data_IF_723518348470
#
_entry.id   IF_723518348470
#
_cell.length_a   1.000
_cell.length_b   1.000
_cell.length_c   1.000
_cell.angle_alpha   90.00
_cell.angle_beta   90.00
_cell.angle_gamma   90.00
#
_symmetry.space_group_name_H-M   'P 1'
#
loop_
_entity.id
_entity.type
_entity.pdbx_description
1 polymer ?
#
# COMPACT_ATOMS: atom_id res chain seq x y z
N UNK A 1 7.99 24.70 14.10
CA UNK A 1 7.74 24.95 12.69
C UNK A 1 7.55 23.51 11.79
N UNK A 2 8.68 22.64 11.82
CA UNK A 2 8.82 21.38 11.40
C UNK A 2 7.76 20.37 12.02
N UNK A 3 7.37 20.48 13.09
CA UNK A 3 6.64 19.07 13.73
C UNK A 3 5.06 19.65 13.80
N UNK A 4 4.79 20.84 12.97
CA UNK A 4 3.36 21.22 13.02
C UNK A 4 2.86 20.75 11.25
N UNK A 5 3.79 20.93 10.62
CA UNK A 5 3.98 20.79 9.17
C UNK A 5 3.43 19.58 8.94
N UNK A 6 4.22 18.41 9.64
CA UNK A 6 4.86 16.91 9.54
C UNK A 6 3.17 16.23 10.37
N UNK A 7 2.82 17.06 11.36
CA UNK A 7 1.70 16.70 12.48
C UNK A 7 0.65 16.62 11.34
N UNK A 8 0.29 18.20 10.74
CA UNK A 8 -0.63 18.43 9.64
C UNK A 8 -0.85 17.40 8.93
N UNK A 9 0.38 17.20 8.01
CA UNK A 9 -0.15 16.11 6.74
C UNK A 9 -0.29 14.72 7.79
N UNK A 10 0.41 14.08 8.34
CA UNK A 10 0.02 12.92 9.12
C UNK A 10 -1.47 12.83 9.68
N UNK A 11 -2.00 14.15 10.24
CA UNK A 11 -3.21 14.19 10.38
C UNK A 11 -4.44 14.63 9.32
N UNK A 12 -4.23 14.59 8.27
CA UNK A 12 -4.89 14.65 7.36
C UNK A 12 -4.90 13.22 6.15
N UNK A 13 -3.56 13.02 6.04
CA UNK A 13 -3.77 11.84 5.66
C UNK A 13 -3.99 10.48 6.19
N UNK A 14 -3.86 10.25 7.71
CA UNK A 14 -3.77 9.71 8.18
C UNK A 14 -5.11 8.82 8.16
N UNK A 15 -6.17 9.33 8.30
CA UNK A 15 -7.70 9.01 7.75
C UNK A 15 -7.92 8.45 6.52
N UNK A 16 -6.89 8.35 5.66
CA UNK A 16 -7.21 7.52 4.12
C UNK A 16 -6.60 6.16 4.38
N UNK A 17 -5.36 6.02 5.22
CA UNK A 17 -5.31 4.47 5.68
C UNK A 17 -6.30 4.15 6.20
N UNK A 18 -6.97 3.06 5.52
CA UNK A 18 -8.19 2.61 5.43
C UNK A 18 -8.31 1.74 7.37
N UNK A 19 -7.76 0.52 7.30
CA UNK A 19 -7.13 0.56 9.02
C UNK A 19 -7.22 0.94 10.23
N UNK A 20 -6.53 2.46 10.09
CA UNK A 20 -6.34 3.25 11.11
C UNK A 20 -8.05 4.21 10.71
N UNK A 21 -8.66 4.07 9.88
CA UNK A 21 -9.80 5.16 9.89
C UNK A 21 -11.29 4.23 9.80
N UNK A 22 -12.06 4.16 10.60
CA UNK A 22 -13.35 3.48 10.71
C UNK A 22 -14.31 4.81 9.78
N UNK A 23 -14.52 5.82 10.16
CA UNK A 23 -15.17 6.76 9.24
C UNK A 23 -14.95 7.15 7.53
N UNK A 24 -13.80 6.34 7.22
CA UNK A 24 -13.24 6.01 5.94
C UNK A 24 -13.85 4.72 5.06
N UNK A 25 -13.98 3.60 6.05
CA UNK A 25 -14.29 2.59 6.24
C UNK A 25 -15.62 2.65 5.99
N UNK A 26 -16.22 3.27 6.84
CA UNK A 26 -17.70 3.54 6.57
C UNK A 26 -18.22 3.85 5.52
N UNK A 27 -17.43 5.07 5.03
CA UNK A 27 -18.08 6.02 3.63
C UNK A 27 -17.46 5.12 2.61
N UNK A 28 -16.45 4.33 2.39
CA UNK A 28 -16.48 3.25 0.86
C UNK A 28 -17.70 3.28 0.71
N UNK A 29 -17.75 3.34 -0.73
CA UNK A 29 -19.24 2.56 -1.20
C UNK A 29 -19.24 1.06 -1.07
N UNK A 30 -20.28 1.06 -0.97
CA UNK A 30 -20.55 -1.01 -2.05
C UNK A 30 -20.81 -0.81 -3.39
N UNK A 31 -19.85 -1.36 -4.55
CA UNK A 31 -20.12 -1.91 -5.45
C UNK A 31 -21.54 -2.45 -5.39
N UNK A 32 -22.09 -1.92 -7.05
CA UNK A 32 -23.13 -3.35 -7.52
C UNK A 32 -22.70 -3.88 -9.04
N UNK A 33 -23.31 -4.82 -9.23
CA UNK A 33 -22.95 -5.16 -10.43
C UNK A 33 -22.66 -4.45 -11.64
N UNK A 34 -23.43 -3.61 -11.94
CA UNK A 34 -23.39 -3.07 -12.79
C UNK A 34 -22.05 -1.41 -12.95
N UNK A 35 -22.23 -1.27 -11.42
CA UNK A 35 -20.67 -0.08 -11.03
C UNK A 35 -20.23 -1.19 -9.92
N UNK A 36 -19.36 -1.45 -10.11
CA UNK A 36 -18.78 -2.84 -9.05
C UNK A 36 -17.62 -1.70 -8.43
N UNK A 37 -17.53 -2.09 -7.14
CA UNK A 37 -16.25 -1.57 -6.36
C UNK A 37 -14.67 -2.04 -7.13
N UNK A 38 -14.18 -1.30 -7.59
CA UNK A 38 -12.61 -0.78 -7.83
C UNK A 38 -12.02 -0.55 -7.61
N UNK A 39 -11.01 -1.84 -7.33
CA UNK A 39 -9.73 -1.74 -6.36
C UNK A 39 -8.43 -1.89 -6.85
N UNK A 40 -7.89 -0.61 -6.64
CA UNK A 40 -6.29 -0.86 -7.35
C UNK A 40 -5.33 -2.24 -6.41
N UNK A 41 -4.99 -2.67 -7.38
CA UNK A 41 -3.74 -3.84 -7.01
C UNK A 41 -2.20 -4.27 -6.85
N UNK A 42 -1.63 -3.91 -6.44
CA UNK A 42 -0.11 -4.34 -6.56
C UNK A 42 -0.83 -5.68 -7.28
N UNK A 43 0.41 -5.23 -8.46
CA UNK A 43 0.69 -6.36 -9.60
C UNK A 43 0.84 -7.89 -9.22
N UNK A 44 1.95 -7.50 -8.30
CA UNK A 44 2.69 -8.77 -7.47
C UNK A 44 1.78 -9.92 -6.94
N UNK A 45 0.78 -9.28 -6.04
CA UNK A 45 -0.61 -9.68 -5.47
C UNK A 45 -0.94 -10.78 -6.51
N UNK A 46 -1.32 -10.09 -7.69
CA UNK A 46 -2.56 -10.41 -8.73
C UNK A 46 -1.64 -11.78 -9.36
N UNK A 47 -0.35 -12.48 -9.32
CA UNK A 47 0.69 -13.23 -10.12
C UNK A 47 1.34 -12.58 -10.81
N UNK A 48 1.46 -11.24 -11.35
CA UNK A 48 2.19 -11.10 -12.40
C UNK A 48 3.90 -11.06 -12.03
N UNK A 49 4.53 -11.33 -12.80
CA UNK A 49 6.05 -11.72 -12.63
C UNK A 49 6.74 -10.32 -12.84
N UNK A 50 6.70 -9.53 -11.39
CA UNK A 50 7.30 -7.70 -11.43
C UNK A 50 7.80 -7.82 -10.21
N UNK A 51 7.83 -8.69 -9.49
CA UNK A 51 9.14 -8.53 -8.21
C UNK A 51 9.95 -7.82 -8.83
N UNK A 52 11.33 -7.76 -7.91
CA UNK A 52 13.06 -7.40 -8.51
C UNK A 52 13.50 -8.36 -9.39
N UNK A 53 13.35 -9.65 -8.73
CA UNK A 53 13.66 -10.63 -9.79
C UNK A 53 12.33 -11.60 -10.99
N UNK A 54 11.80 -10.93 -11.12
CA UNK A 54 10.93 -11.45 -11.88
C UNK A 54 9.81 -12.26 -11.40
N UNK A 55 9.72 -12.57 -9.87
CA UNK A 55 8.41 -13.48 -9.76
C UNK A 55 7.49 -12.51 -9.35
N UNK A 56 5.96 -13.34 -8.59
CA UNK A 56 5.58 -12.83 -7.69
C UNK A 56 5.59 -12.85 -6.40
N UNK A 57 4.53 -11.73 -5.66
CA UNK A 57 4.35 -12.39 -4.35
C UNK A 57 4.54 -13.13 -3.51
N UNK A 58 3.58 -14.23 -3.92
CA UNK A 58 3.40 -15.49 -3.83
C UNK A 58 2.18 -15.51 -2.77
N UNK A 59 1.52 -14.00 -3.15
CA UNK A 59 0.09 -13.52 -2.24
C UNK A 59 -1.28 -13.90 -3.18
N UNK A 60 -1.36 -14.75 -4.32
CA UNK A 60 -2.18 -14.40 -5.43
C UNK A 60 -3.67 -15.32 -4.87
N UNK A 61 -3.18 -16.09 -3.31
CA UNK A 61 -4.66 -16.69 -2.94
C UNK A 61 -5.49 -15.83 -2.13
N UNK A 62 -4.51 -14.83 -1.16
CA UNK A 62 -5.05 -13.18 -0.13
C UNK A 62 -6.25 -12.77 -0.67
N UNK A 63 -6.38 -12.52 -2.18
CA UNK A 63 -7.87 -11.47 -2.34
C UNK A 63 -8.41 -12.55 -2.98
N UNK A 64 -7.88 -13.51 -3.15
CA UNK A 64 -9.32 -14.72 -4.34
C UNK A 64 -10.60 -14.50 -3.77
N UNK A 65 -10.47 -14.72 -2.66
CA UNK A 65 -11.83 -14.30 -2.25
C UNK A 65 -13.00 -13.45 -1.98
N UNK A 66 -12.04 -12.45 -2.32
CA UNK A 66 -12.62 -10.82 -2.85
C UNK A 66 -12.87 -10.15 -3.77
N UNK A 67 -12.00 -10.63 -4.95
CA UNK A 67 -11.93 -10.49 -6.12
C UNK A 67 -12.83 -11.77 -6.74
N UNK A 68 -13.40 -12.85 -6.47
CA UNK A 68 -14.54 -13.42 -6.74
C UNK A 68 -15.95 -12.90 -6.47
N UNK A 69 -16.19 -12.06 -5.64
CA UNK A 69 -17.78 -11.61 -5.98
C UNK A 69 -17.60 -10.47 -7.03
N UNK A 70 -19.38 -10.56 -7.47
CA UNK A 70 -19.54 -10.27 -8.77
C UNK A 70 -19.31 -8.65 -8.73
N UNK A 71 -19.60 -7.95 -7.40
CA UNK A 71 -19.61 -6.52 -7.87
C UNK A 71 -18.22 -5.99 -7.03
N UNK A 72 -17.25 -6.71 -7.02
CA UNK A 72 -15.58 -6.18 -7.18
C UNK A 72 -14.83 -6.32 -8.30
N UNK A 73 -14.12 -5.25 -8.34
CA UNK A 73 -13.00 -5.53 -9.80
C UNK A 73 -11.60 -4.72 -8.92
N UNK A 74 -11.06 -5.76 -9.83
CA UNK A 74 -9.56 -5.66 -9.66
C UNK A 74 -8.92 -4.59 -10.76
N UNK A 75 -8.19 -3.95 -10.27
CA UNK A 75 -7.25 -2.96 -11.28
C UNK A 75 -5.94 -3.26 -11.25
N UNK A 76 -5.11 -4.11 -11.45
CA UNK A 76 -3.85 -4.29 -10.71
C UNK A 76 -2.84 -3.45 -11.73
N UNK A 77 -1.89 -3.12 -10.72
CA UNK A 77 -0.72 -2.26 -11.67
C UNK A 77 0.41 -2.75 -10.97
N UNK A 78 1.43 -2.58 -11.17
CA UNK A 78 3.28 -2.47 -10.73
C UNK A 78 3.81 -1.20 -11.47
N UNK A 79 3.78 0.03 -10.00
CA UNK A 79 4.93 0.95 -10.26
C UNK A 79 6.11 0.39 -10.91
N UNK A 80 7.05 -0.09 -9.86
CA UNK A 80 8.31 -0.52 -10.29
C UNK A 80 8.62 -0.94 -11.69
N UNK A 81 8.13 -1.92 -12.16
CA UNK A 81 7.55 -2.44 -13.36
C UNK A 81 8.08 -1.58 -14.25
N UNK A 82 7.04 -0.67 -14.04
CA UNK A 82 6.33 0.38 -15.19
C UNK A 82 7.56 1.49 -15.06
N UNK A 83 8.14 1.86 -14.02
CA UNK A 83 8.97 3.30 -14.11
C UNK A 83 10.27 2.52 -14.36
N UNK A 84 10.86 1.02 -13.74
CA UNK A 84 12.36 0.99 -13.74
C UNK A 84 12.32 -0.14 -15.00
N UNK A 85 11.33 -1.48 -14.88
CA UNK A 85 11.35 -2.69 -15.60
C UNK A 85 11.67 -3.90 -14.28
N UNK A 86 12.11 -4.83 -15.19
CA UNK A 86 11.97 -6.54 -14.29
C UNK A 86 12.98 -6.83 -15.37
N UNK A 87 14.11 -7.93 -14.77
CA UNK A 87 14.50 -7.60 -13.77
C UNK A 87 15.60 -6.19 -13.20
N UNK A 88 15.39 -6.07 -11.78
CA UNK A 88 15.63 -4.60 -11.40
C UNK A 88 16.75 -4.62 -10.02
N UNK A 89 17.19 -3.41 -9.90
CA UNK A 89 17.43 -3.44 -8.42
C UNK A 89 16.76 -3.14 -7.48
N UNK A 90 16.84 -3.76 -6.14
CA UNK A 90 15.95 -3.88 -5.17
C UNK A 90 15.35 -2.26 -4.53
N UNK A 91 14.73 -1.17 -4.64
CA UNK A 91 14.41 0.33 -4.53
C UNK A 91 14.48 -0.13 -3.12
N UNK A 92 14.88 1.10 -2.30
CA UNK A 92 14.47 1.84 -1.73
C UNK A 92 14.99 3.15 -1.05
N UNK A 93 13.97 3.52 0.10
CA UNK A 93 13.79 5.01 0.35
C UNK A 93 14.89 5.37 0.98
N UNK A 94 15.71 6.47 0.88
CA UNK A 94 17.29 6.76 1.70
C UNK A 94 16.87 8.35 2.07
N UNK A 95 16.40 8.70 3.57
CA UNK A 95 16.32 10.16 4.30
C UNK A 95 14.59 9.81 4.28
N UNK A 96 14.15 9.39 4.13
CA UNK A 96 12.42 9.57 4.66
C UNK A 96 11.42 8.66 4.01
N UNK A 97 10.30 8.76 3.98
CA UNK A 97 8.99 8.12 3.07
C UNK A 97 8.89 8.81 1.69
N UNK A 98 7.85 7.95 1.18
CA UNK A 98 7.48 8.10 -0.39
C UNK A 98 6.96 9.11 -0.30
N UNK A 99 6.27 10.00 0.53
CA UNK A 99 6.24 11.88 0.96
C UNK A 99 7.20 12.95 0.79
N UNK A 100 8.47 12.24 1.98
CA UNK A 100 9.58 13.25 1.49
C UNK A 100 10.45 12.68 0.15
N UNK A 101 10.38 11.83 -0.54
CA UNK A 101 10.52 11.36 -2.52
C UNK A 101 9.71 12.20 -2.83
N UNK A 102 8.23 12.82 -2.56
CA UNK A 102 7.27 13.33 -3.37
C UNK A 102 7.52 15.22 -3.32
N UNK A 103 8.44 15.01 -2.33
CA UNK A 103 9.00 17.02 -2.08
C UNK A 103 9.80 16.77 -2.15
N UNK A 104 10.49 16.02 -2.72
CA UNK A 104 12.37 16.22 -3.17
C UNK A 104 13.55 16.28 -1.86
N UNK A 105 12.70 15.64 -0.91
CA UNK A 105 13.49 15.61 0.45
C UNK A 105 14.18 14.53 0.89
N UNK A 106 13.56 13.12 0.19
CA UNK A 106 14.72 11.34 0.52
C UNK A 106 14.56 11.33 -1.43
N UNK A 107 15.20 10.18 -1.35
CA UNK A 107 15.79 9.34 -2.56
C UNK A 107 15.61 8.15 -2.46
N UNK A 108 15.18 7.06 -3.95
CA UNK A 108 15.38 6.18 -4.17
C UNK A 108 16.52 5.55 -4.50
N UNK A 109 17.24 4.69 -4.02
CA UNK A 109 18.56 4.20 -4.38
C UNK A 109 18.25 2.23 -4.60
N UNK A 110 19.20 2.14 -5.43
CA UNK A 110 18.69 0.32 -5.35
C UNK A 110 20.60 0.40 -4.40
N UNK A 111 20.62 -1.41 -4.08
CA UNK A 111 21.85 -1.74 -3.12
C UNK A 111 23.15 -1.22 -3.99
N UNK A 112 23.31 -0.88 -4.94
CA UNK A 112 24.76 -0.45 -5.68
C UNK A 112 24.85 0.81 -5.79
N UNK A 113 23.60 1.52 -5.06
CA UNK A 113 23.96 3.23 -5.07
C UNK A 113 23.07 4.11 -6.21
N UNK A 114 22.90 3.12 -7.24
CA UNK A 114 22.24 4.10 -8.46
C UNK A 114 20.83 4.70 -8.06
N UNK A 115 21.09 6.12 -8.22
CA UNK A 115 19.97 6.53 -8.06
C UNK A 115 18.23 6.13 -9.00
N UNK A 116 17.38 6.01 -8.41
CA UNK A 116 16.22 5.42 -9.34
C UNK A 116 14.59 6.40 -8.93
N UNK A 117 14.67 7.68 -8.62
CA UNK A 117 14.17 8.38 -7.72
C UNK A 117 13.19 8.98 -8.74
N UNK A 118 13.90 9.73 -10.26
CA UNK A 118 12.47 9.96 -11.65
C UNK A 118 11.99 8.64 -12.28
N UNK A 119 12.91 7.22 -12.20
CA UNK A 119 11.91 6.01 -12.98
C UNK A 119 10.52 5.67 -11.60
N UNK A 120 10.82 5.73 -10.19
CA UNK A 120 9.90 5.51 -9.03
C UNK A 120 9.06 6.87 -9.33
N UNK A 121 9.47 7.74 -9.35
CA UNK A 121 7.84 8.67 -9.16
C UNK A 121 7.78 9.03 -10.75
N UNK A 122 7.75 8.27 -11.81
CA UNK A 122 7.21 8.06 -13.33
C UNK A 122 6.32 7.12 -13.32
N UNK A 123 6.94 5.70 -12.28
CA UNK A 123 6.26 4.23 -12.12
C UNK A 123 4.79 4.96 -11.37
N UNK A 124 4.97 5.81 -10.21
CA UNK A 124 3.88 6.12 -9.32
C UNK A 124 2.89 7.03 -10.35
N UNK A 125 3.74 8.21 -10.92
CA UNK A 125 2.47 8.89 -11.33
C UNK A 125 1.43 8.23 -12.74
N UNK A 126 2.27 6.95 -13.11
CA UNK A 126 1.81 6.11 -14.31
C UNK A 126 0.37 5.40 -13.60
N UNK A 127 0.62 4.75 -12.24
CA UNK A 127 -0.14 4.22 -11.25
C UNK A 127 -1.12 4.77 -11.00
N UNK A 128 -0.89 6.17 -10.24
CA UNK A 128 -2.44 7.04 -9.83
C UNK A 128 -2.95 7.48 -11.02
N UNK A 129 -2.13 7.93 -12.65
CA UNK A 129 -2.99 8.40 -14.07
C UNK A 129 -4.06 6.90 -14.58
N UNK A 130 -3.55 5.34 -13.93
CA UNK A 130 -3.96 4.71 -14.06
C UNK A 130 -5.33 4.56 -13.73
N UNK A 131 -5.09 4.65 -12.34
CA UNK A 131 -6.41 4.84 -11.27
C UNK A 131 -7.23 5.59 -11.24
N UNK A 132 -6.92 6.93 -11.71
CA UNK A 132 -7.98 7.67 -12.17
C UNK A 132 -8.94 7.33 -13.41
N UNK A 133 -8.26 7.08 -14.30
CA UNK A 133 -8.69 6.44 -16.03
C UNK A 133 -9.73 5.37 -14.97
N UNK A 134 -9.85 4.76 -14.19
CA UNK A 134 -10.73 3.31 -13.92
C UNK A 134 -10.90 3.30 -12.51
N UNK A 135 -11.47 4.96 -12.57
CA UNK A 135 -12.11 5.36 -11.21
C UNK A 135 -11.86 4.28 -9.91
N UNK A 136 -10.85 4.15 -9.87
CA UNK A 136 -10.62 3.37 -8.09
C UNK A 136 -11.12 3.89 -7.50
N UNK A 137 -11.50 2.92 -6.19
CA UNK A 137 -12.35 3.37 -5.43
C UNK A 137 -11.14 3.42 -3.96
N UNK A 138 -10.08 2.34 -3.68
CA UNK A 138 -9.55 2.34 -2.93
C UNK A 138 -8.24 1.52 -3.63
N UNK A 139 -6.72 1.47 -2.94
CA UNK A 139 -5.73 0.63 -3.39
C UNK A 139 -5.53 0.09 -2.19
N UNK A 140 -5.13 -1.63 -2.89
CA UNK A 140 -4.35 -3.21 -1.69
C UNK A 140 -3.47 -3.43 -2.24
N UNK A 141 -1.88 -2.80 -1.45
CA UNK A 141 -0.56 -2.14 -1.84
C UNK A 141 0.08 -3.89 -1.14
N UNK A 142 1.15 -3.99 -1.30
CA UNK A 142 2.12 -5.03 -0.89
C UNK A 142 3.17 -3.66 -0.08
N UNK A 143 2.84 -4.29 1.65
CA UNK A 143 3.96 -3.43 2.43
C UNK A 143 5.08 -3.87 2.08
N UNK A 144 6.37 -3.07 3.25
CA UNK A 144 7.50 -3.25 3.13
C UNK A 144 7.94 -2.81 2.04
N UNK A 145 7.57 -2.37 0.68
CA UNK A 145 7.79 -1.55 -0.41
C UNK A 145 8.22 -0.40 -0.37
N UNK A 146 9.23 -0.28 -1.41
CA UNK A 146 9.97 1.44 -1.76
C UNK A 146 8.36 2.46 -2.22
N UNK A 147 8.02 1.20 -3.34
CA UNK A 147 7.15 2.04 -4.45
C UNK A 147 5.34 2.11 -3.34
N UNK A 148 5.24 0.85 -2.78
CA UNK A 148 3.89 0.51 -2.90
C UNK A 148 3.19 -0.17 -1.08
N UNK A 149 4.74 0.42 -0.34
CA UNK A 149 4.32 -0.01 0.92
C UNK A 149 3.55 1.27 1.26
N UNK A 150 2.24 0.78 2.24
CA UNK A 150 1.40 1.44 2.76
C UNK A 150 1.22 2.06 4.63
N UNK A 151 2.11 1.22 5.58
CA UNK A 151 1.92 1.29 6.12
C UNK A 151 3.52 1.29 6.95
N UNK A 152 4.47 0.51 6.14
CA UNK A 152 5.61 -0.56 6.61
C UNK A 152 6.75 -0.16 5.53
N UNK A 153 7.62 0.33 5.39
CA UNK A 153 8.62 0.82 4.72
C UNK A 153 10.03 -0.32 4.72
N UNK A 154 10.68 -1.32 3.90
CA UNK A 154 12.28 -1.22 4.65
C UNK A 154 12.91 -0.20 4.42
N UNK A 155 13.81 -0.24 5.75
CA UNK A 155 15.13 0.69 5.73
C UNK A 155 16.25 -0.07 5.39
N UNK A 156 16.44 0.12 4.18
CA UNK A 156 17.69 -0.37 3.36
C UNK A 156 17.48 -1.95 2.71
N UNK A 157 18.51 -2.29 1.91
CA UNK A 157 18.03 -3.01 0.98
C UNK A 157 17.19 -4.55 1.54
N UNK A 158 16.22 -5.20 1.12
CA UNK A 158 15.74 -6.26 1.10
C UNK A 158 16.21 -7.71 1.08
N UNK A 159 17.20 -7.38 0.01
CA UNK A 159 18.01 -8.48 -0.10
C UNK A 159 19.42 -9.36 0.89
N UNK A 160 19.29 -8.75 2.27
CA UNK A 160 19.86 -9.09 2.92
C UNK A 160 18.65 -9.81 4.26
N UNK A 161 19.85 -11.00 4.91
CA UNK A 161 18.91 -11.64 5.71
C UNK A 161 18.58 -10.77 7.04
N UNK A 162 18.82 -9.42 7.54
CA UNK A 162 19.03 -8.36 8.82
C UNK A 162 17.84 -7.99 8.36
N UNK A 163 17.02 -7.85 7.79
CA UNK A 163 15.66 -6.82 7.63
C UNK A 163 15.72 -6.01 8.60
N UNK A 164 15.63 -4.76 8.44
CA UNK A 164 15.22 -3.37 8.83
C UNK A 164 13.86 -2.47 8.13
N UNK A 165 13.14 -2.23 9.12
CA UNK A 165 12.09 -2.04 8.82
C UNK A 165 11.64 -0.52 9.60
N UNK A 166 10.95 0.50 9.06
CA UNK A 166 10.27 1.63 9.78
C UNK A 166 9.16 2.29 9.12
N UNK A 167 8.22 3.14 10.08
CA UNK A 167 6.95 3.05 9.47
C UNK A 167 6.81 4.11 8.78
N UNK A 168 6.11 3.88 7.40
CA UNK A 168 5.90 4.89 6.50
C UNK A 168 5.22 4.61 5.40
N UNK A 169 5.67 5.07 4.05
CA UNK A 169 5.00 4.49 3.36
C UNK A 169 5.72 4.38 1.99
N UNK A 170 5.25 3.67 0.79
CA UNK A 170 6.28 3.85 -0.50
C UNK A 170 5.57 5.03 -1.16
N UNK A 171 6.41 5.42 -2.55
CA UNK A 171 6.23 6.84 -3.40
C UNK A 171 4.78 6.68 -4.27
N UNK A 172 4.86 5.43 -4.81
CA UNK A 172 3.73 5.17 -5.08
C UNK A 172 2.12 5.14 -4.42
N UNK A 173 2.22 4.97 -2.83
CA UNK A 173 1.79 5.09 -2.04
C UNK A 173 0.88 6.78 -1.80
N UNK A 174 1.95 7.05 -1.34
CA UNK A 174 2.03 8.66 -1.17
C UNK A 174 1.39 9.11 -2.05
N UNK A 175 1.73 9.03 -3.48
CA UNK A 175 1.14 9.88 -4.22
C UNK A 175 -0.41 9.41 -4.69
N UNK A 176 -0.87 8.08 -4.46
CA UNK A 176 -2.05 7.54 -4.14
C UNK A 176 -3.29 8.13 -3.03
N UNK A 177 -2.40 8.42 -2.11
CA UNK A 177 -3.20 9.16 -0.87
C UNK A 177 -3.24 10.61 -1.29
N UNK A 178 -2.34 11.40 -1.73
CA UNK A 178 -2.36 12.56 -2.21
C UNK A 178 -3.24 12.95 -3.00
N UNK A 179 -3.84 12.07 -3.71
CA UNK A 179 -4.87 11.91 -4.69
C UNK A 179 -6.24 11.75 -4.20
N UNK A 180 -6.72 11.61 -2.88
CA UNK A 180 -7.44 11.18 -1.87
C UNK A 180 -8.09 9.86 -2.30
N UNK A 181 -7.11 8.70 -2.83
CA UNK A 181 -7.75 7.66 -2.80
C UNK A 181 -6.96 6.48 -1.50
N UNK A 182 -8.06 6.08 -0.85
CA UNK A 182 -8.02 5.23 0.42
C UNK A 182 -7.08 4.33 0.09
N UNK A 183 -5.91 3.80 0.94
CA UNK A 183 -5.08 2.70 0.74
C UNK A 183 -5.21 2.19 1.69
N UNK A 184 -4.93 0.59 1.71
CA UNK A 184 -4.60 -0.40 2.57
C UNK A 184 -3.71 -1.81 1.93
N UNK A 185 -3.19 -1.92 3.20
CA UNK A 185 -2.44 -3.62 3.12
C UNK A 185 -2.96 -4.59 2.96
N UNK A 186 -2.09 -5.44 2.25
CA UNK A 186 -2.49 -6.78 1.72
C UNK A 186 -2.73 -7.74 3.03
N UNK A 187 -2.09 -7.02 4.05
CA UNK A 187 -2.04 -7.65 5.41
C UNK A 187 -2.94 -7.37 6.45
N UNK A 188 -3.89 -6.07 5.92
CA UNK A 188 -4.33 -5.44 6.48
C UNK A 188 -6.02 -6.73 6.68
N UNK A 189 -5.81 -7.58 7.31
CA UNK A 189 -6.77 -9.09 6.77
C UNK A 189 -8.79 -8.11 7.77
N UNK A 190 -8.13 -7.95 9.24
CA UNK A 190 -9.45 -7.12 9.53
C UNK A 190 -10.12 -6.11 8.52
N UNK A 191 -9.81 -5.09 8.04
CA UNK A 191 -10.38 -4.40 7.01
C UNK A 191 -11.01 -4.39 5.69
N UNK A 192 -9.84 -5.82 5.08
CA UNK A 192 -10.08 -6.79 4.26
C UNK A 192 -11.16 -7.58 4.56
N UNK A 193 -11.71 -8.19 5.11
CA UNK A 193 -12.74 -8.60 5.68
C UNK A 193 -13.98 -7.93 5.57
N UNK A 194 -14.07 -7.23 6.42
CA UNK A 194 -15.18 -6.07 6.30
C UNK A 194 -15.53 -5.42 5.32
N UNK A 195 -14.78 -5.04 4.26
CA UNK A 195 -14.93 -4.74 2.62
C UNK A 195 -15.62 -5.64 2.05
N UNK A 196 -15.10 -7.05 2.64
CA UNK A 196 -15.39 -8.42 1.53
C UNK A 196 -16.91 -8.39 2.67
N UNK A 197 -17.59 -8.53 3.48
CA UNK A 197 -18.42 -8.53 4.71
C UNK A 197 -19.88 -7.89 3.41
N UNK A 198 -19.21 -6.59 3.58
CA UNK A 198 -20.51 -5.38 3.09
C UNK A 198 -21.18 -5.78 1.22
N UNK A 199 -19.82 -6.89 0.93
CA UNK A 199 -20.20 -7.27 -0.77
C UNK A 199 -20.83 -8.64 -0.26
N UNK A 200 -20.99 -9.32 0.54
CA UNK A 200 -21.53 -10.78 1.07
C UNK A 200 -21.74 -10.75 2.52
N UNK A 201 -22.99 -10.49 2.45
CA UNK A 201 -23.70 -10.71 4.02
C UNK A 201 -23.86 -11.49 4.76
N UNK A 202 -23.30 -12.70 4.07
CA UNK A 202 -23.50 -14.18 4.43
C UNK A 202 -22.32 -14.33 5.32
N UNK A 203 -21.32 -13.93 4.99
CA UNK A 203 -20.19 -14.18 5.60
C UNK A 203 -19.92 -13.61 7.24
N UNK A 204 -19.74 -14.86 7.95
CA UNK A 204 -19.49 -14.60 9.53
C UNK A 204 -18.93 -13.12 10.01
N UNK A 205 -19.29 -13.31 11.34
CA UNK A 205 -18.31 -11.99 12.00
C UNK A 205 -16.85 -13.12 12.63
N UNK A 206 -15.88 -12.42 12.48
CA UNK A 206 -14.14 -12.68 12.51
C UNK A 206 -14.04 -11.40 13.89
N UNK A 207 -13.78 -11.53 14.70
CA UNK A 207 -12.80 -11.09 15.64
C UNK A 207 -11.59 -11.20 16.05
N UNK A 208 -11.23 -12.26 15.63
CA UNK A 208 -10.05 -13.32 15.41
C UNK A 208 -9.35 -12.29 14.53
N UNK A 209 -9.15 -11.68 13.79
CA UNK A 209 -8.92 -10.85 12.71
C UNK A 209 -7.77 -9.75 12.87
N UNK A 210 -6.60 -9.20 12.58
CA UNK A 210 -5.97 -8.85 12.92
C UNK A 210 -5.59 -7.94 11.47
N UNK A 211 -5.41 -6.68 11.70
CA UNK A 211 -4.66 -5.52 10.85
C UNK A 211 -3.56 -5.05 11.33
N UNK A 212 -2.33 -5.15 9.81
CA UNK A 212 -0.89 -5.43 10.02
C UNK A 212 -0.51 -4.25 11.25
N UNK A 213 -0.81 -3.17 11.43
CA UNK A 213 -0.80 -2.65 12.93
C UNK A 213 -0.71 -3.15 14.47
N UNK A 214 -1.94 -4.30 14.09
CA UNK A 214 -2.62 -5.03 15.43
C UNK A 214 -1.59 -6.34 15.49
N UNK A 215 -0.79 -6.79 14.65
CA UNK A 215 -0.12 -7.69 14.38
C UNK A 215 1.24 -7.81 15.91
N UNK A 216 1.53 -9.01 16.16
CA UNK A 216 2.11 -9.27 17.16
C UNK A 216 3.72 -8.73 16.76
N UNK A 217 4.06 -9.18 15.51
CA UNK A 217 5.12 -8.91 14.67
C UNK A 217 5.39 -7.39 14.92
N UNK A 218 4.07 -6.33 14.06
CA UNK A 218 4.38 -5.02 14.57
C UNK A 218 4.09 -4.37 15.39
N UNK A 219 3.63 -4.92 16.56
CA UNK A 219 4.10 -3.94 18.32
C UNK A 219 5.26 -4.41 18.54
N UNK A 220 5.66 -5.47 18.65
CA UNK A 220 6.92 -5.96 19.40
C UNK A 220 7.95 -5.34 18.37
N UNK A 221 8.06 -4.51 17.06
CA UNK A 221 9.25 -4.95 16.11
C UNK A 221 8.99 -3.01 16.77
N UNK A 222 7.47 -2.62 16.44
CA UNK A 222 7.83 -0.90 16.48
C UNK A 222 7.31 -0.06 17.82
N UNK A 223 6.73 -1.20 18.68
CA UNK A 223 6.53 -1.09 20.04
C UNK A 223 4.86 -0.47 19.65
N UNK A 224 3.77 -0.37 20.58
CA UNK A 224 2.06 -0.02 20.64
C UNK A 224 2.00 1.15 20.64
N UNK A 225 1.20 1.46 19.86
CA UNK A 225 1.10 3.11 18.96
C UNK A 225 -0.27 3.59 20.04
N UNK A 226 -0.54 2.40 20.61
CA UNK A 226 -1.98 3.06 21.78
C UNK A 226 -1.44 4.40 22.67
N UNK A 227 -0.22 4.70 22.76
CA UNK A 227 0.25 5.08 24.08
C UNK A 227 0.62 6.93 23.63
N UNK A 228 0.70 7.33 22.23
CA UNK A 228 0.86 8.70 21.71
C UNK A 228 -0.49 9.29 21.97
N UNK A 229 -0.99 9.59 23.09
CA UNK A 229 -2.01 10.71 23.11
C UNK A 229 -0.92 12.35 23.19
#
# INVERSE_FOLDING_TARGET
MRDVEMSFMLTKLRPMLLPHSPLALKDLRTGTVNDPLRILVSGCIMGWPVTTDGTDAGLGGSLQALFALPNVVAVPFCPEDTGIGTPRGMPDIHGGDGFDVLDGRARVLDQHGNDLTEMMMYGASKMLEFALEQRVDVAVLTDMSAACGSQVISDGCRLVPDRTYQRGVGVATAMVLRAGIPVLSARDYKTLYAIMRRHNDALPHRDDLRDHHETDWYVSYFGDTSSST
#
